data_IF_953976181762
#
_entry.id   IF_953976181762
#
_cell.length_a   1.000
_cell.length_b   1.000
_cell.length_c   1.000
_cell.angle_alpha   90.00
_cell.angle_beta   90.00
_cell.angle_gamma   90.00
#
_symmetry.space_group_name_H-M   'P 1'
#
loop_
_entity.id
_entity.type
_entity.pdbx_description
1 polymer ?
#
# COMPACT_ATOMS: atom_id res chain seq x y z
N UNK A 1 19.17 -19.99 10.93
CA UNK A 1 18.94 -19.03 11.80
C UNK A 1 19.06 -20.00 13.14
N UNK A 2 19.45 -21.15 12.89
CA UNK A 2 19.12 -22.29 14.44
C UNK A 2 20.68 -22.58 14.72
N UNK A 3 21.60 -21.71 14.15
CA UNK A 3 23.17 -22.62 14.61
C UNK A 3 23.84 -21.40 15.51
N UNK A 4 23.34 -20.16 16.17
CA UNK A 4 24.12 -19.18 16.70
C UNK A 4 23.86 -19.51 18.56
N UNK A 5 22.37 -19.85 18.61
CA UNK A 5 21.71 -20.01 20.05
C UNK A 5 22.74 -20.89 20.89
N UNK A 6 22.61 -21.56 20.03
CA UNK A 6 23.70 -22.93 20.83
C UNK A 6 25.10 -22.67 21.53
N UNK A 7 25.62 -22.14 20.67
CA UNK A 7 27.16 -21.70 21.51
C UNK A 7 27.77 -20.86 22.37
N UNK A 8 26.32 -20.14 22.77
CA UNK A 8 26.75 -18.75 23.68
C UNK A 8 27.30 -17.34 23.02
N UNK A 9 27.40 -17.31 21.86
CA UNK A 9 27.75 -15.95 20.91
C UNK A 9 26.40 -14.87 21.21
N UNK A 10 26.89 -13.55 21.36
CA UNK A 10 26.30 -12.85 21.89
C UNK A 10 25.25 -11.71 20.54
N UNK A 11 24.24 -12.29 20.31
CA UNK A 11 23.32 -11.90 19.16
C UNK A 11 22.85 -10.96 19.70
N UNK A 12 22.93 -9.89 18.64
CA UNK A 12 22.82 -8.75 18.63
C UNK A 12 21.21 -8.43 18.60
N UNK A 13 20.78 -8.51 19.67
CA UNK A 13 19.38 -7.81 19.61
C UNK A 13 18.18 -6.43 19.22
N UNK A 14 18.61 -6.05 18.11
CA UNK A 14 17.93 -4.95 17.35
C UNK A 14 16.48 -4.79 17.59
N UNK A 15 16.38 -4.14 18.57
CA UNK A 15 15.27 -3.54 19.33
C UNK A 15 14.84 -2.80 18.05
N UNK A 16 13.54 -3.63 17.32
CA UNK A 16 12.69 -2.75 16.32
C UNK A 16 12.29 -1.65 17.11
N UNK A 17 12.14 -0.19 16.47
CA UNK A 17 11.66 0.71 17.26
C UNK A 17 9.59 0.71 16.76
N UNK A 18 8.91 0.19 16.35
CA UNK A 18 7.93 -0.05 16.13
C UNK A 18 7.25 -1.42 16.35
N UNK A 19 8.04 -2.30 17.04
CA UNK A 19 7.95 -3.15 17.71
C UNK A 19 6.79 -3.29 18.82
N UNK A 20 5.24 -3.67 18.38
CA UNK A 20 4.32 -3.51 19.67
C UNK A 20 3.22 -2.36 18.95
N UNK A 21 3.20 -1.70 18.03
CA UNK A 21 2.08 -1.18 17.74
C UNK A 21 1.62 -1.38 16.47
N UNK A 22 -0.04 -1.58 16.51
CA UNK A 22 -1.15 -1.38 15.46
C UNK A 22 -1.29 -0.39 14.38
N UNK A 23 -0.62 0.22 14.14
CA UNK A 23 -0.51 1.71 13.26
C UNK A 23 -1.49 1.09 12.00
N UNK A 24 -2.23 1.65 11.61
CA UNK A 24 -3.09 1.05 10.43
C UNK A 24 -2.35 2.24 9.36
N UNK A 25 -2.04 3.69 9.43
CA UNK A 25 -1.52 4.13 8.38
C UNK A 25 0.06 4.63 9.28
N UNK A 26 1.38 3.72 8.66
CA UNK A 26 2.68 4.03 9.00
C UNK A 26 2.49 5.46 8.89
N UNK A 27 2.48 6.75 10.07
CA UNK A 27 3.02 8.20 9.80
C UNK A 27 3.92 8.04 8.71
N UNK A 28 4.12 9.60 8.17
CA UNK A 28 5.05 10.18 7.19
C UNK A 28 6.49 9.32 8.11
N UNK A 29 7.15 8.27 7.30
CA UNK A 29 8.62 7.83 7.62
C UNK A 29 9.46 8.94 8.52
N UNK A 30 9.77 8.31 9.76
CA UNK A 30 10.44 8.94 10.26
C UNK A 30 12.06 9.49 9.56
N UNK A 31 12.50 8.66 8.58
CA UNK A 31 13.25 9.19 7.89
C UNK A 31 12.46 10.32 6.51
N UNK A 32 11.56 9.92 6.07
CA UNK A 32 10.83 11.29 5.14
C UNK A 32 10.40 12.62 5.93
N UNK A 33 11.05 12.56 7.44
CA UNK A 33 10.16 13.77 7.99
C UNK A 33 11.73 14.71 8.11
N UNK A 34 12.70 13.56 8.67
CA UNK A 34 13.98 14.18 8.91
C UNK A 34 14.57 14.50 7.66
N UNK A 35 14.03 14.09 6.14
CA UNK A 35 14.41 15.06 5.06
C UNK A 35 13.69 16.07 4.36
N UNK A 36 12.59 15.74 4.61
CA UNK A 36 11.65 17.37 4.47
C UNK A 36 12.22 18.18 4.84
N UNK A 37 12.98 18.45 6.36
CA UNK A 37 13.34 20.01 7.08
C UNK A 37 14.67 20.72 6.11
N UNK A 38 15.17 19.42 5.26
CA UNK A 38 16.45 19.91 4.56
C UNK A 38 16.45 20.93 3.44
N UNK A 39 15.54 20.51 2.46
CA UNK A 39 15.18 20.32 0.73
C UNK A 39 13.86 21.20 0.84
N UNK A 40 13.95 22.31 0.83
CA UNK A 40 12.55 23.46 0.35
C UNK A 40 12.53 23.17 -1.49
N UNK A 41 12.33 22.34 -2.03
CA UNK A 41 11.66 22.18 -3.37
C UNK A 41 11.64 20.66 -3.89
N UNK A 42 10.27 20.29 -3.12
CA UNK A 42 10.29 18.78 -3.35
C UNK A 42 8.86 19.29 -4.59
N UNK A 43 9.29 18.69 -5.89
CA UNK A 43 8.83 18.03 -6.99
C UNK A 43 8.06 16.88 -6.75
N UNK A 44 6.50 17.71 -7.03
CA UNK A 44 4.83 16.50 -6.56
C UNK A 44 5.34 15.24 -6.75
N UNK A 45 5.17 14.30 -5.38
CA UNK A 45 5.16 13.29 -5.34
C UNK A 45 4.58 12.08 -6.56
N UNK A 46 4.98 11.45 -7.37
CA UNK A 46 4.82 10.76 -8.41
C UNK A 46 3.20 10.37 -8.31
N UNK A 47 2.13 10.59 -9.03
CA UNK A 47 0.43 10.34 -8.66
C UNK A 47 0.72 9.17 -9.27
N UNK A 48 -0.55 8.57 -8.88
CA UNK A 48 -1.33 7.35 -9.37
C UNK A 48 -1.39 7.89 -10.90
N UNK A 49 -1.28 6.35 -11.94
CA UNK A 49 -0.97 6.71 -13.21
C UNK A 49 -2.71 6.36 -13.81
N UNK A 50 -2.92 7.61 -14.49
CA UNK A 50 -4.56 7.22 -15.32
C UNK A 50 -5.14 6.04 -14.98
N UNK A 51 -4.02 5.27 -15.85
CA UNK A 51 -4.68 3.59 -16.09
C UNK A 51 -4.88 2.72 -15.12
N UNK A 52 -3.95 2.69 -13.96
CA UNK A 52 -4.53 2.70 -12.54
C UNK A 52 -5.99 2.62 -11.79
N UNK A 53 -6.07 4.09 -11.88
CA UNK A 53 -7.45 4.56 -11.55
C UNK A 53 -8.79 3.53 -12.39
N UNK A 54 -8.32 3.82 -14.05
CA UNK A 54 -9.23 3.21 -14.98
C UNK A 54 -9.90 1.57 -14.75
N UNK A 55 -8.53 0.92 -14.08
CA UNK A 55 -8.80 -0.48 -13.82
C UNK A 55 -9.31 -0.65 -12.77
N UNK A 56 -9.24 0.43 -11.59
CA UNK A 56 -10.11 -0.18 -10.04
C UNK A 56 -11.36 0.45 -10.22
N UNK A 57 -12.02 1.62 -10.94
CA UNK A 57 -12.89 1.57 -12.12
C UNK A 57 -13.86 0.41 -12.40
N UNK A 58 -13.04 -0.21 -13.46
CA UNK A 58 -13.77 -1.05 -14.07
C UNK A 58 -13.80 -2.46 -13.42
N UNK A 59 -12.88 -2.84 -12.38
CA UNK A 59 -12.97 -4.04 -11.46
C UNK A 59 -13.86 -4.03 -10.72
N UNK A 60 -14.34 -2.61 -10.08
CA UNK A 60 -15.54 -2.35 -9.07
C UNK A 60 -16.40 -2.54 -9.88
N UNK A 61 -16.54 -1.59 -11.24
CA UNK A 61 -18.16 -2.05 -11.90
C UNK A 61 -18.73 -3.51 -11.99
N UNK A 62 -17.43 -3.90 -12.46
CA UNK A 62 -17.23 -6.09 -12.97
C UNK A 62 -17.86 -6.79 -11.24
N UNK A 63 -17.71 -6.19 -10.66
CA UNK A 63 -18.27 -6.39 -9.08
C UNK A 63 -19.51 -5.93 -8.38
N UNK A 64 -19.94 -5.29 -9.20
CA UNK A 64 -20.97 -4.27 -8.68
C UNK A 64 -20.75 -3.74 -6.97
N UNK A 65 -19.52 -3.05 -7.33
CA UNK A 65 -19.46 -2.04 -5.74
C UNK A 65 -19.33 -1.22 -6.09
N UNK A 66 -20.59 -0.44 -5.39
CA UNK A 66 -20.25 1.18 -4.98
C UNK A 66 -18.93 1.98 -4.19
N UNK A 67 -18.73 2.79 -4.64
CA UNK A 67 -17.20 3.40 -4.33
C UNK A 67 -16.91 3.02 -2.39
N UNK A 68 -18.79 3.48 -2.14
CA UNK A 68 -18.27 3.18 -0.77
C UNK A 68 -18.44 1.99 0.10
N UNK A 69 -18.80 0.86 -1.00
CA UNK A 69 -19.00 -0.41 -0.86
C UNK A 69 -16.84 -1.19 -0.35
N UNK A 70 -16.42 -0.76 -1.76
CA UNK A 70 -15.37 -0.88 -1.78
C UNK A 70 -14.23 -0.17 -0.85
N UNK A 71 -14.63 0.86 0.07
CA UNK A 71 -13.86 1.61 0.52
C UNK A 71 -14.01 0.98 1.98
N UNK A 72 -15.64 0.46 2.77
CA UNK A 72 -15.88 -0.31 3.71
C UNK A 72 -14.70 -1.62 3.50
N UNK A 73 -14.52 -2.33 2.40
CA UNK A 73 -13.72 -3.48 2.43
C UNK A 73 -12.85 -3.50 2.49
N UNK A 74 -11.61 -2.10 2.49
CA UNK A 74 -10.17 -2.08 2.29
C UNK A 74 -10.16 -1.55 3.32
N UNK A 75 -11.07 -0.97 4.22
CA UNK A 75 -10.94 0.16 5.48
C UNK A 75 -10.73 1.22 5.13
N UNK A 76 -11.24 2.24 4.44
CA UNK A 76 -10.63 3.38 3.87
C UNK A 76 -11.77 4.18 3.70
N UNK A 77 -11.51 5.57 3.95
CA UNK A 77 -12.79 6.80 3.26
C UNK A 77 -13.05 6.18 2.37
N UNK A 78 -14.29 7.06 1.77
CA UNK A 78 -14.84 6.97 -0.06
C UNK A 78 -13.98 8.06 -0.50
N UNK A 79 -13.69 9.01 -0.16
CA UNK A 79 -12.74 10.35 -0.50
C UNK A 79 -11.57 9.33 -1.03
N UNK A 80 -10.59 8.64 -0.52
CA UNK A 80 -9.75 8.11 -0.50
C UNK A 80 -9.71 7.12 -1.71
N UNK A 81 -10.88 6.63 -2.12
CA UNK A 81 -11.45 5.87 -3.29
C UNK A 81 -11.27 7.10 -4.86
N UNK A 82 -12.02 7.65 -4.31
CA UNK A 82 -12.25 8.43 -5.35
C UNK A 82 -11.08 9.53 -6.01
N UNK A 83 -9.92 9.17 -5.16
CA UNK A 83 -8.75 10.13 -5.10
C UNK A 83 -7.96 9.20 -6.03
N UNK A 84 -8.01 7.70 -5.98
CA UNK A 84 -7.47 6.70 -6.53
C UNK A 84 -8.08 6.45 -7.82
N UNK A 85 -9.41 6.52 -8.09
CA UNK A 85 -10.31 6.35 -9.24
C UNK A 85 -10.19 7.32 -10.51
N UNK A 86 -9.80 8.95 -9.91
CA UNK A 86 -9.69 9.97 -10.39
C UNK A 86 -8.20 10.07 -10.74
N UNK A 87 -7.06 9.80 -10.18
CA UNK A 87 -5.45 9.41 -10.32
C UNK A 87 -4.79 10.70 -9.84
N UNK A 88 -5.61 11.20 -8.66
CA UNK A 88 -4.91 12.24 -7.70
C UNK A 88 -4.59 11.74 -6.67
N UNK A 89 -4.79 10.83 -6.25
CA UNK A 89 -4.19 10.61 -4.87
C UNK A 89 -2.43 10.38 -4.97
N UNK A 90 -1.83 10.05 -3.87
CA UNK A 90 -0.41 10.11 -4.08
C UNK A 90 -0.58 8.16 -3.75
N UNK A 91 0.43 7.80 -4.55
CA UNK A 91 0.20 6.03 -4.46
C UNK A 91 0.67 5.58 -3.41
N UNK A 92 -0.10 4.94 -2.36
CA UNK A 92 0.22 4.58 -0.76
C UNK A 92 0.21 2.79 -1.42
N UNK A 93 1.44 2.20 -0.88
CA UNK A 93 1.67 0.90 -1.55
C UNK A 93 0.65 -0.11 -0.84
N UNK A 94 0.34 0.59 0.56
CA UNK A 94 -0.63 -0.51 1.87
C UNK A 94 -1.72 -1.06 0.85
N UNK A 95 -2.72 0.80 0.20
CA UNK A 95 -3.43 0.59 -0.07
C UNK A 95 -3.97 0.23 -1.14
N UNK A 96 -2.73 0.28 -2.25
CA UNK A 96 -2.75 -0.33 -3.09
C UNK A 96 -2.87 -1.82 -3.48
N UNK A 97 -2.44 -2.33 -2.48
CA UNK A 97 -2.06 -3.85 -1.75
C UNK A 97 -3.73 -4.46 -1.05
N UNK A 98 -4.17 -3.70 -0.71
CA UNK A 98 -5.72 -3.45 -0.20
C UNK A 98 -6.66 -3.59 -1.22
N UNK A 99 -6.53 -2.75 -2.18
CA UNK A 99 -7.55 -2.78 -3.56
C UNK A 99 -7.16 -4.05 -4.39
N UNK A 100 -6.34 -4.13 -4.41
CA UNK A 100 -5.36 -5.79 -5.61
C UNK A 100 -6.21 -6.76 -4.89
N UNK A 101 -6.44 -6.94 -3.36
CA UNK A 101 -6.97 -8.21 -2.84
C UNK A 101 -8.82 -8.06 -2.70
N UNK A 102 -9.21 -6.88 -3.00
CA UNK A 102 -10.34 -6.44 -2.64
C UNK A 102 -11.64 -6.89 -4.29
N UNK A 103 -10.31 -6.02 -5.36
CA UNK A 103 -10.79 -5.85 -6.56
C UNK A 103 -10.21 -7.05 -7.05
N UNK A 104 -9.58 -7.88 -6.87
CA UNK A 104 -8.61 -9.51 -7.66
C UNK A 104 -7.98 -8.87 -8.42
N UNK A 105 -7.41 -7.29 -9.22
CA UNK A 105 -6.83 -7.46 -10.24
C UNK A 105 -5.37 -6.61 -9.65
N UNK A 106 -4.29 -6.66 -10.73
CA UNK A 106 -3.40 -6.29 -9.89
C UNK A 106 -3.31 -4.71 -10.35
N UNK A 107 -2.51 -4.12 -9.58
CA UNK A 107 -2.64 -2.58 -9.66
C UNK A 107 -1.64 -2.01 -9.46
N UNK A 108 -0.31 -2.63 -9.49
CA UNK A 108 1.03 -2.21 -9.50
C UNK A 108 2.11 -3.41 -10.45
N UNK A 109 3.08 -2.78 -11.13
CA UNK A 109 3.81 -3.36 -12.08
C UNK A 109 3.14 -3.33 -13.35
N UNK A 110 3.91 -4.01 -14.48
CA UNK A 110 3.67 -3.76 -15.59
C UNK A 110 2.29 -4.40 -16.34
N UNK A 111 1.59 -5.45 -15.93
CA UNK A 111 0.45 -5.72 -15.66
C UNK A 111 -1.03 -5.41 -14.77
N UNK A 112 -1.45 -4.06 -15.17
CA UNK A 112 -2.20 -2.97 -14.52
C UNK A 112 -3.52 -3.43 -15.32
N UNK A 113 -4.54 -4.07 -14.24
CA UNK A 113 -5.89 -4.94 -14.81
C UNK A 113 -6.04 -6.08 -14.98
N UNK A 114 -4.80 -6.80 -14.88
CA UNK A 114 -5.06 -8.67 -14.88
C UNK A 114 -5.69 -8.86 -13.88
N UNK A 115 -6.33 -9.99 -14.25
CA UNK A 115 -6.46 -10.89 -12.67
C UNK A 115 -5.83 -10.89 -11.83
N UNK A 116 -5.73 -10.85 -10.51
CA UNK A 116 -4.88 -11.44 -9.64
C UNK A 116 -5.01 -13.43 -9.47
N UNK A 117 -4.20 -13.90 -10.09
CA UNK A 117 -4.03 -14.92 -9.70
C UNK A 117 -2.96 -15.45 -10.04
N UNK A 118 -1.72 -15.43 -9.47
CA UNK A 118 -0.39 -16.65 -9.10
C UNK A 118 -0.43 -16.85 -7.96
N UNK A 119 -0.02 -18.01 -7.24
CA UNK A 119 -0.47 -19.17 -6.12
C UNK A 119 -0.47 -18.11 -5.01
N UNK A 120 -1.16 -18.33 -4.00
CA UNK A 120 -0.73 -18.20 -2.88
C UNK A 120 0.53 -18.44 -2.22
N UNK A 121 1.20 -17.49 -1.47
CA UNK A 121 2.35 -18.26 -0.54
C UNK A 121 1.44 -18.70 0.33
N UNK A 122 1.00 -19.84 0.62
CA UNK A 122 0.89 -20.77 1.89
C UNK A 122 2.28 -20.41 2.96
#
# INVERSE_FOLDING_TARGET
>A
MIQARRAGAVVATDKKMTAGGNKAHQGTDHQRIAKLDRENEVAPPPKVLPSVGKAIQTARQEKQFSQKDLAQKVNEKPSVIQDYESGKAIPNPQILSKLERALGVKLRGANIGEKLGGPKKS
#
